data_IF_386410909607
#
_entry.id   IF_386410909607
#
_cell.length_a   1.000
_cell.length_b   1.000
_cell.length_c   1.000
_cell.angle_alpha   90.00
_cell.angle_beta   90.00
_cell.angle_gamma   90.00
#
_symmetry.space_group_name_H-M   'P 1'
#
loop_
_entity.id
_entity.type
_entity.pdbx_description
1 polymer ?
#
# COMPACT_ATOMS: atom_id res chain seq x y z
N UNK A 1 -18.94 -25.94 -8.93
CA UNK A 1 -18.71 -25.25 -10.08
C UNK A 1 -17.75 -24.88 -9.35
N UNK A 2 -16.38 -25.27 -9.63
CA UNK A 2 -15.65 -24.36 -11.28
C UNK A 2 -15.54 -22.84 -11.41
N UNK A 3 -14.13 -22.53 -11.30
CA UNK A 3 -12.75 -23.08 -11.67
C UNK A 3 -11.69 -22.32 -10.55
N UNK A 4 -10.84 -23.19 -10.25
CA UNK A 4 -9.72 -22.56 -8.97
C UNK A 4 -8.43 -21.82 -9.96
N UNK A 5 -8.51 -20.36 -10.45
CA UNK A 5 -7.69 -19.90 -11.16
C UNK A 5 -6.16 -19.90 -10.28
N UNK A 6 -5.70 -20.84 -10.25
CA UNK A 6 -4.15 -20.79 -9.78
C UNK A 6 -3.13 -20.13 -10.60
N UNK A 7 -3.52 -19.51 -11.53
CA UNK A 7 -1.96 -19.18 -12.53
C UNK A 7 -1.59 -18.05 -12.26
N UNK A 8 -0.05 -18.45 -12.24
CA UNK A 8 0.45 -17.35 -11.76
C UNK A 8 0.38 -15.35 -12.63
N UNK A 9 -0.50 -15.89 -13.75
CA UNK A 9 -0.25 -14.96 -14.56
C UNK A 9 -1.85 -13.96 -13.89
N UNK A 10 -2.71 -14.06 -12.99
CA UNK A 10 -3.36 -13.69 -12.42
C UNK A 10 -2.71 -12.87 -10.75
N UNK A 11 -2.08 -13.78 -10.57
CA UNK A 11 -0.72 -13.40 -9.05
C UNK A 11 -0.13 -12.58 -9.72
N UNK A 12 0.54 -12.47 -10.49
CA UNK A 12 1.70 -11.17 -11.43
C UNK A 12 0.80 -9.78 -11.67
N UNK A 13 -0.46 -10.12 -12.11
CA UNK A 13 -1.01 -8.80 -12.54
C UNK A 13 -1.90 -8.04 -11.06
N UNK A 14 -2.43 -9.14 -10.16
CA UNK A 14 -2.59 -8.61 -8.61
C UNK A 14 -1.20 -7.89 -7.66
N UNK A 15 -0.48 -8.47 -8.14
CA UNK A 15 1.25 -8.23 -7.82
C UNK A 15 1.45 -6.72 -7.97
N UNK A 16 1.80 -6.51 -9.80
CA UNK A 16 1.47 -5.22 -10.39
C UNK A 16 0.46 -4.15 -9.88
N UNK A 17 -0.26 -4.52 -9.87
CA UNK A 17 -1.16 -3.68 -9.31
C UNK A 17 -0.94 -2.97 -7.60
N UNK A 18 -1.18 -4.05 -7.26
CA UNK A 18 -0.41 -4.06 -5.56
C UNK A 18 0.54 -2.75 -5.53
N UNK A 19 1.57 -3.32 -6.07
CA UNK A 19 2.84 -3.02 -6.43
C UNK A 19 2.92 -1.40 -6.64
N UNK A 20 1.83 -0.68 -7.96
CA UNK A 20 1.78 0.71 -8.40
C UNK A 20 0.75 1.11 -7.24
N UNK A 21 -0.40 0.55 -6.78
CA UNK A 21 -1.14 1.66 -5.96
C UNK A 21 -0.21 1.72 -4.55
N UNK A 22 0.73 0.42 -3.86
CA UNK A 22 1.91 1.03 -3.09
C UNK A 22 2.80 2.03 -2.84
N UNK A 23 3.55 2.00 -4.10
CA UNK A 23 3.90 3.56 -4.72
C UNK A 23 3.27 4.44 -4.90
N UNK A 24 2.07 5.01 -5.05
CA UNK A 24 1.43 6.15 -4.67
C UNK A 24 1.70 6.14 -3.27
N UNK A 25 0.57 5.30 -2.77
CA UNK A 25 0.50 5.27 -1.26
C UNK A 25 1.66 6.12 -0.72
N UNK A 26 2.89 5.22 -0.88
CA UNK A 26 4.20 5.71 -0.39
C UNK A 26 4.63 7.07 -0.33
N UNK A 27 4.34 7.66 -1.88
CA UNK A 27 4.14 8.53 -1.85
C UNK A 27 3.68 9.71 -1.45
N UNK A 28 2.59 9.51 -1.24
CA UNK A 28 1.42 10.57 -0.72
C UNK A 28 1.82 10.35 0.55
N UNK A 29 2.07 9.54 1.85
CA UNK A 29 2.41 9.53 3.25
C UNK A 29 3.37 10.35 3.65
N UNK A 30 5.14 10.16 2.03
CA UNK A 30 5.88 10.95 2.47
C UNK A 30 5.59 12.12 2.23
N UNK A 31 4.74 12.57 1.41
CA UNK A 31 4.62 14.50 0.84
C UNK A 31 4.06 14.71 2.44
N UNK A 32 2.79 14.20 2.97
CA UNK A 32 2.28 14.44 3.85
C UNK A 32 3.18 14.22 5.71
N UNK A 33 3.70 13.46 5.37
CA UNK A 33 5.12 12.99 6.93
C UNK A 33 6.09 14.48 6.38
N UNK A 34 6.46 14.96 5.10
CA UNK A 34 7.36 15.72 5.33
C UNK A 34 7.23 17.15 5.48
N UNK A 35 5.53 17.43 5.25
CA UNK A 35 4.63 19.03 4.86
C UNK A 35 4.65 19.00 6.45
N UNK A 36 4.45 18.30 7.13
CA UNK A 36 4.15 18.10 8.81
C UNK A 36 5.36 18.43 9.62
N UNK A 37 6.21 17.53 9.26
CA UNK A 37 7.91 17.26 9.68
C UNK A 37 8.43 18.91 9.77
N UNK A 38 8.10 19.92 8.28
CA UNK A 38 8.55 21.35 7.85
C UNK A 38 7.61 22.25 8.74
N UNK A 39 6.76 22.10 8.57
CA UNK A 39 5.75 22.71 9.76
C UNK A 39 5.87 23.13 10.89
N UNK A 40 6.45 21.83 12.00
CA UNK A 40 6.75 22.07 13.05
C UNK A 40 7.96 21.90 12.82
N UNK A 41 8.81 22.47 12.28
CA UNK A 41 10.17 22.72 12.21
C UNK A 41 10.91 21.42 13.06
N UNK A 42 10.51 20.01 13.05
CA UNK A 42 11.07 19.01 13.54
C UNK A 42 12.46 18.81 12.89
N UNK A 43 13.69 18.38 13.48
CA UNK A 43 14.77 17.75 12.75
C UNK A 43 15.11 16.33 14.02
N UNK A 44 16.14 15.58 13.86
CA UNK A 44 16.72 14.60 14.19
C UNK A 44 15.52 13.94 14.59
N UNK A 45 15.31 13.67 16.17
CA UNK A 45 14.49 12.42 16.61
C UNK A 45 13.24 12.83 16.66
N UNK A 46 11.98 14.36 16.90
CA UNK A 46 11.52 14.68 16.29
C UNK A 46 10.75 13.81 14.85
N UNK A 47 11.56 13.76 14.01
CA UNK A 47 11.01 12.75 12.71
C UNK A 47 11.00 11.50 12.32
N UNK A 48 12.10 11.09 13.43
CA UNK A 48 11.85 9.98 13.95
C UNK A 48 10.60 9.01 14.39
N UNK A 49 10.39 9.88 15.42
CA UNK A 49 8.89 9.51 16.09
C UNK A 49 8.04 9.80 14.93
N UNK A 50 7.54 11.05 14.44
CA UNK A 50 6.41 11.42 13.59
C UNK A 50 7.12 9.79 12.16
N UNK A 51 8.04 9.72 11.86
CA UNK A 51 8.18 9.06 10.81
C UNK A 51 7.80 6.72 11.40
N UNK A 52 7.90 6.75 12.80
CA UNK A 52 6.84 5.88 13.29
C UNK A 52 5.51 5.89 13.21
N UNK A 53 5.12 7.31 13.58
CA UNK A 53 3.90 7.11 13.66
C UNK A 53 3.06 7.01 11.97
N UNK A 54 3.62 7.12 11.35
CA UNK A 54 3.47 6.96 9.92
C UNK A 54 3.54 5.71 9.51
N UNK A 55 4.54 4.75 9.66
CA UNK A 55 4.66 3.50 9.31
C UNK A 55 3.51 2.53 9.87
N UNK A 56 2.95 2.52 10.76
CA UNK A 56 1.91 1.73 11.13
C UNK A 56 1.11 1.87 10.22
N UNK A 57 0.11 3.12 9.60
CA UNK A 57 -0.91 3.16 8.67
C UNK A 57 -0.25 3.07 7.08
N UNK A 58 1.07 2.97 7.09
CA UNK A 58 1.87 2.56 5.52
C UNK A 58 1.62 1.34 5.82
N UNK A 59 1.68 0.33 6.71
CA UNK A 59 1.60 -1.25 6.81
C UNK A 59 0.38 -1.85 6.53
N UNK A 60 -0.83 -0.77 7.05
CA UNK A 60 -1.52 -1.31 7.46
C UNK A 60 -2.39 -0.88 5.71
N UNK A 61 -2.14 0.16 5.22
CA UNK A 61 -2.49 -0.14 3.70
C UNK A 61 -2.09 -0.81 2.49
N UNK A 62 -0.35 -1.03 3.08
CA UNK A 62 0.15 -1.79 2.11
C UNK A 62 -0.59 -3.56 2.13
N UNK A 63 -0.80 -3.70 3.02
CA UNK A 63 -2.17 -5.38 3.63
C UNK A 63 -3.33 -4.81 3.09
N UNK A 64 -3.94 -3.68 2.67
CA UNK A 64 -4.93 -3.71 2.44
C UNK A 64 -4.94 -3.67 0.91
N UNK A 65 -4.47 -2.76 0.43
CA UNK A 65 -3.91 -2.93 -1.19
C UNK A 65 -3.63 -4.14 -1.69
N UNK A 66 -2.82 -5.18 -1.10
CA UNK A 66 -2.74 -6.76 -1.65
C UNK A 66 -3.91 -7.60 -1.53
N UNK A 67 -4.83 -6.88 -0.06
CA UNK A 67 -5.70 -7.68 0.05
C UNK A 67 -7.23 -7.64 -1.19
N UNK A 68 -6.95 -6.21 -1.42
CA UNK A 68 -8.10 -5.36 -2.76
C UNK A 68 -7.36 -6.05 -4.03
N UNK A 69 -6.11 -6.17 -4.03
CA UNK A 69 -5.71 -6.23 -5.36
C UNK A 69 -5.99 -7.92 -5.71
N UNK A 70 -5.82 -9.06 -4.55
CA UNK A 70 -6.71 -10.22 -4.67
C UNK A 70 -7.35 -10.80 -4.63
N UNK A 71 -8.99 -9.58 -3.81
CA UNK A 71 -10.13 -9.96 -4.04
C UNK A 71 -10.50 -9.39 -5.40
N UNK A 72 -10.00 -8.57 -6.27
CA UNK A 72 -10.48 -7.89 -7.26
C UNK A 72 -10.15 -9.01 -8.69
N UNK A 73 -9.05 -9.58 -8.66
CA UNK A 73 -8.82 -10.70 -9.19
C UNK A 73 -9.71 -12.19 -9.30
N UNK A 74 -9.80 -12.35 -7.92
CA UNK A 74 -10.63 -13.76 -7.42
C UNK A 74 -12.08 -13.26 -7.73
N UNK A 75 -12.48 -12.22 -7.76
CA UNK A 75 -13.69 -12.00 -8.16
C UNK A 75 -14.61 -12.67 -9.27
N UNK A 76 -15.86 -13.67 -9.03
CA UNK A 76 -16.25 -14.51 -10.09
C UNK A 76 -17.23 -13.62 -11.25
N UNK A 77 -16.95 -12.44 -11.21
CA UNK A 77 -17.54 -11.42 -12.13
C UNK A 77 -16.24 -10.88 -13.55
N UNK A 78 -15.16 -11.31 -12.50
CA UNK A 78 -14.14 -10.58 -13.19
C UNK A 78 -13.35 -11.43 -14.45
N UNK A 79 -13.69 -12.89 -14.42
CA UNK A 79 -13.85 -13.92 -15.49
C UNK A 79 -14.70 -13.43 -16.57
#
# INVERSE_FOLDING_TARGET
>A
MQQRIKTFKSLSRAASAASFLSVQAFICIGTVYWAIAETLYLSGTGALVLGALFALPSAYILVMVVRIAFDAETDPANQ
#
